data_IF_743831471692
#
_entry.id   IF_743831471692
#
_cell.length_a   1.000
_cell.length_b   1.000
_cell.length_c   1.000
_cell.angle_alpha   90.00
_cell.angle_beta   90.00
_cell.angle_gamma   90.00
#
_symmetry.space_group_name_H-M   'P 1'
#
loop_
_entity.id
_entity.type
_entity.pdbx_description
1 polymer ?
#
# COMPACT_ATOMS: atom_id res chain seq x y z
N UNK A 1 19.24 -6.55 -1.47
CA UNK A 1 18.61 -5.30 -1.60
C UNK A 1 19.11 -4.07 -0.88
N UNK A 2 19.84 -3.55 -1.14
CA UNK A 2 20.92 -2.30 -0.71
C UNK A 2 19.39 -0.88 -0.36
N UNK A 3 19.89 0.10 0.14
CA UNK A 3 18.99 1.13 0.56
C UNK A 3 18.49 2.10 -0.85
N UNK A 4 19.86 2.43 -1.90
CA UNK A 4 19.31 2.79 -2.96
C UNK A 4 18.91 2.47 -3.99
N UNK A 5 18.63 0.61 -3.78
CA UNK A 5 17.44 -0.03 -4.70
C UNK A 5 16.19 0.05 -4.07
N UNK A 6 15.69 0.82 -3.21
CA UNK A 6 15.01 0.40 -3.02
C UNK A 6 13.74 1.01 -3.58
N UNK A 7 12.50 0.35 -4.34
CA UNK A 7 11.46 0.42 -5.41
C UNK A 7 10.88 2.12 -4.72
N UNK A 8 10.77 2.93 -5.52
CA UNK A 8 9.97 4.04 -5.75
C UNK A 8 8.55 3.92 -4.94
N UNK A 9 8.03 2.68 -4.44
CA UNK A 9 7.07 2.51 -4.20
C UNK A 9 6.96 2.71 -2.40
N UNK A 10 8.33 2.79 -2.01
CA UNK A 10 8.72 2.51 -0.25
C UNK A 10 9.36 4.09 -0.49
N UNK A 11 9.37 4.71 -1.12
CA UNK A 11 9.66 5.90 -1.02
C UNK A 11 9.06 7.29 -0.45
N UNK A 12 7.54 6.74 -0.18
CA UNK A 12 6.52 7.90 0.35
C UNK A 12 5.84 7.61 1.61
N UNK A 13 5.22 8.01 2.70
CA UNK A 13 5.27 8.12 3.66
C UNK A 13 3.34 7.18 3.17
N UNK A 14 3.08 8.24 2.48
CA UNK A 14 1.38 8.31 2.37
C UNK A 14 1.30 6.01 1.51
N UNK A 15 2.14 6.21 0.50
CA UNK A 15 2.22 4.74 0.00
C UNK A 15 2.57 3.35 0.90
N UNK A 16 3.47 3.93 1.97
CA UNK A 16 4.00 3.17 3.26
C UNK A 16 3.04 2.76 4.08
N UNK A 17 1.52 3.75 4.64
CA UNK A 17 0.44 3.24 5.31
C UNK A 17 -0.43 2.70 4.43
N UNK A 18 -0.50 2.87 3.03
CA UNK A 18 -1.37 1.99 2.03
C UNK A 18 -0.75 0.86 2.60
N UNK A 19 0.23 0.32 2.26
CA UNK A 19 0.41 -1.34 1.78
C UNK A 19 0.52 -1.64 3.14
N UNK A 20 1.31 -0.88 4.57
CA UNK A 20 1.08 -1.40 5.69
C UNK A 20 -0.51 -1.77 6.50
N UNK A 21 -1.59 -0.83 5.96
CA UNK A 21 -2.51 -0.96 5.94
C UNK A 21 -3.21 -2.13 5.17
N UNK A 22 -2.85 -2.64 4.17
CA UNK A 22 -3.27 -4.27 3.18
C UNK A 22 -2.72 -5.08 4.09
N UNK A 23 -1.56 -5.30 4.81
CA UNK A 23 -1.24 -6.77 5.03
C UNK A 23 -2.31 -7.21 5.72
N UNK A 24 -2.88 -6.88 6.75
CA UNK A 24 -3.78 -7.52 7.56
C UNK A 24 -5.29 -7.87 6.69
N UNK A 25 -5.09 -7.28 5.39
CA UNK A 25 -6.46 -7.51 4.44
C UNK A 25 -7.13 -6.51 3.74
N UNK A 26 -7.84 -7.04 2.66
CA UNK A 26 -8.29 -5.55 2.24
C UNK A 26 -9.03 -4.71 2.50
N UNK A 27 -9.08 -3.52 2.07
CA UNK A 27 -9.16 -2.65 2.76
C UNK A 27 -10.42 -1.59 1.63
N UNK A 28 -11.47 -0.81 1.77
CA UNK A 28 -12.42 0.26 0.89
C UNK A 28 -11.08 1.45 1.05
N UNK A 29 -12.08 2.10 0.19
CA UNK A 29 -11.01 3.28 -0.42
C UNK A 29 -11.19 4.57 0.98
N UNK A 30 -12.46 4.16 1.92
CA UNK A 30 -12.46 4.65 2.64
C UNK A 30 -12.22 4.68 3.93
N UNK A 31 -11.73 3.59 4.00
CA UNK A 31 -11.26 3.42 5.32
C UNK A 31 -9.91 3.65 4.89
N UNK A 32 -9.16 3.93 4.15
CA UNK A 32 -7.72 4.02 3.66
C UNK A 32 -7.65 5.25 3.98
N UNK A 33 -8.71 6.17 3.37
CA UNK A 33 -8.62 7.50 3.40
C UNK A 33 -8.67 7.79 5.07
N UNK A 34 -9.75 6.97 6.01
CA UNK A 34 -9.75 7.73 6.97
C UNK A 34 -8.18 7.30 7.85
N UNK A 35 -7.90 6.08 7.83
CA UNK A 35 -6.41 5.28 8.30
C UNK A 35 -5.30 6.85 7.65
N UNK A 36 -5.57 6.75 6.47
CA UNK A 36 -4.00 7.83 6.17
C UNK A 36 -4.51 9.28 6.20
N UNK A 37 -5.22 9.99 6.43
CA UNK A 37 -5.80 11.00 6.31
C UNK A 37 -5.54 11.98 5.62
N UNK A 38 -5.51 11.18 4.46
CA UNK A 38 -5.11 11.96 2.55
C UNK A 38 -6.34 12.43 2.08
N UNK A 39 -6.19 13.38 1.49
CA UNK A 39 -7.48 13.53 0.01
C UNK A 39 -7.62 12.49 -0.95
N UNK A 40 -8.89 13.03 -0.79
CA UNK A 40 -9.22 11.88 -1.91
C UNK A 40 -8.44 11.66 -3.01
N UNK A 41 -7.95 13.25 -3.74
CA UNK A 41 -6.95 12.69 -4.79
C UNK A 41 -5.80 12.64 -4.63
N UNK A 42 -5.29 12.94 -3.56
CA UNK A 42 -3.57 12.18 -3.38
C UNK A 42 -4.03 10.46 -3.47
N UNK A 43 -4.87 10.79 -2.60
CA UNK A 43 -5.05 8.71 -1.68
C UNK A 43 -5.17 7.97 -3.13
N UNK A 44 -5.99 8.45 -4.58
CA UNK A 44 -6.45 8.04 -5.77
C UNK A 44 -4.96 7.69 -6.36
N UNK A 45 -4.58 8.71 -6.45
CA UNK A 45 -3.48 9.00 -7.30
C UNK A 45 -2.35 8.04 -6.93
N UNK A 46 -2.44 8.19 -5.29
CA UNK A 46 -1.10 6.76 -4.95
C UNK A 46 -1.37 5.00 -4.94
N UNK A 47 -2.61 5.12 -5.04
CA UNK A 47 -3.33 3.87 -5.54
C UNK A 47 -3.20 3.46 -6.88
N UNK A 48 -3.30 4.22 -7.70
CA UNK A 48 -3.23 4.29 -9.02
C UNK A 48 -1.80 3.82 -9.68
N UNK A 49 -0.67 4.65 -8.72
CA UNK A 49 0.18 3.78 -8.79
C UNK A 49 0.97 2.64 -8.16
N UNK A 50 0.77 2.31 -7.35
CA UNK A 50 0.31 0.89 -6.80
C UNK A 50 0.07 -0.27 -7.23
N UNK A 51 -1.14 0.33 -7.93
CA UNK A 51 -1.69 -1.08 -9.22
C UNK A 51 -0.86 -0.98 -10.15
N UNK A 52 -0.38 0.40 -10.99
CA UNK A 52 0.32 0.35 -12.04
C UNK A 52 1.75 -1.01 -12.02
N UNK A 53 2.69 -0.92 -10.50
CA UNK A 53 3.30 -1.49 -10.36
C UNK A 53 3.20 -3.11 -9.74
N UNK A 54 1.71 -3.13 -9.83
CA UNK A 54 1.40 -4.94 -9.50
C UNK A 54 1.25 -5.01 -7.97
N UNK A 55 1.51 -3.91 -7.38
CA UNK A 55 1.21 -4.43 -5.58
C UNK A 55 -0.03 -4.19 -5.35
N UNK A 56 -0.34 -3.72 -5.71
CA UNK A 56 -1.95 -3.77 -5.02
C UNK A 56 -3.03 -4.12 -6.58
N UNK A 57 -4.32 -4.36 -5.91
CA UNK A 57 -5.48 -4.55 -7.19
C UNK A 57 -6.60 -4.00 -6.32
N UNK A 58 -7.43 -3.17 -6.92
CA UNK A 58 -8.78 -2.76 -7.05
C UNK A 58 -9.94 -3.68 -7.21
N UNK A 59 -11.09 -3.40 -6.76
CA UNK A 59 -12.44 -3.97 -6.78
C UNK A 59 -13.25 -3.64 -6.98
N UNK A 60 -14.16 -3.70 -7.37
CA UNK A 60 -15.56 -2.61 -6.95
C UNK A 60 -16.46 -3.79 -6.45
N UNK A 61 -17.47 -3.65 -5.66
CA UNK A 61 -17.95 -4.43 -4.54
C UNK A 61 -19.25 -4.02 -4.47
N UNK A 62 -20.64 -4.14 -4.12
CA UNK A 62 -21.88 -3.86 -3.92
C UNK A 62 -21.82 -4.38 -2.24
N UNK A 63 -22.00 -3.46 -1.32
CA UNK A 63 -21.99 -3.64 0.49
C UNK A 63 -23.10 -2.92 0.89
N UNK A 64 -24.07 -3.70 0.94
CA UNK A 64 -25.22 -3.27 1.52
C UNK A 64 -26.36 -2.02 0.48
N UNK A 65 -26.01 -2.49 -1.00
CA UNK A 65 -26.90 -1.59 -2.06
C UNK A 65 -25.96 -0.65 -2.39
N UNK A 66 -24.79 -0.31 -1.82
CA UNK A 66 -23.93 0.22 -2.11
C UNK A 66 -22.24 0.27 -2.88
N UNK A 67 -22.09 1.10 -3.58
CA UNK A 67 -20.83 0.50 -4.66
C UNK A 67 -19.32 1.24 -3.30
N UNK A 68 -18.99 -0.30 -3.47
CA UNK A 68 -17.55 0.28 -2.82
C UNK A 68 -16.48 0.10 -3.36
N UNK A 69 -15.31 0.68 -3.41
CA UNK A 69 -13.91 0.34 -4.05
C UNK A 69 -13.11 -0.13 -2.96
N UNK A 70 -12.79 -1.80 -2.85
CA UNK A 70 -11.64 -2.29 -2.42
C UNK A 70 -10.63 -2.65 -2.88
N UNK A 71 -9.58 -2.31 -2.16
CA UNK A 71 -7.80 -2.26 -2.36
C UNK A 71 -7.81 -3.63 -1.37
N UNK A 72 -6.39 -4.44 -2.25
CA UNK A 72 -5.92 -5.44 -1.61
C UNK A 72 -4.86 -5.58 -2.38
N UNK A 73 -3.87 -5.93 -1.34
CA UNK A 73 -2.27 -6.00 -1.47
C UNK A 73 -1.96 -6.97 -2.43
N UNK A 74 -1.45 -7.57 -3.50
CA UNK A 74 -0.76 -8.74 -4.04
C UNK A 74 -0.23 -9.38 -3.65
N UNK A 75 0.39 -10.68 -4.30
CA UNK A 75 1.54 -11.25 -3.46
C UNK A 75 2.85 -10.48 -3.95
N UNK A 76 2.86 -10.28 -4.84
CA UNK A 76 4.10 -9.65 -5.48
C UNK A 76 4.39 -8.31 -4.08
N UNK A 77 2.81 -7.32 -4.01
CA UNK A 77 3.30 -6.25 -3.39
C UNK A 77 3.57 -6.80 -2.02
N UNK A 78 2.65 -7.87 -1.10
CA UNK A 78 2.96 -8.52 0.07
C UNK A 78 4.66 -8.87 0.57
N UNK A 79 4.97 -9.39 -0.97
CA UNK A 79 6.78 -10.25 -0.72
C UNK A 79 7.72 -8.49 -0.96
N UNK A 80 6.91 -7.90 -1.82
CA UNK A 80 8.54 -6.91 -1.67
C UNK A 80 8.43 -5.79 -0.54
N UNK A 81 7.17 -5.64 0.01
CA UNK A 81 7.11 -4.76 1.61
C UNK A 81 7.49 -5.54 2.58
N UNK A 82 7.46 -6.79 3.12
CA UNK A 82 8.18 -7.39 3.85
C UNK A 82 10.18 -7.86 3.37
N UNK A 83 10.46 -7.59 1.78
CA UNK A 83 11.57 -7.31 1.75
C UNK A 83 12.28 -6.06 2.23
N UNK A 84 11.42 -4.79 2.02
CA UNK A 84 12.21 -3.80 2.45
C UNK A 84 12.01 -3.57 4.22
N UNK A 85 10.60 -3.78 4.99
CA UNK A 85 10.94 -4.01 6.37
C UNK A 85 12.18 -4.85 7.12
N UNK A 86 12.61 -6.19 6.20
CA UNK A 86 13.30 -6.86 6.52
C UNK A 86 14.82 -5.83 6.31
N UNK A 87 14.91 -5.39 5.01
CA UNK A 87 15.94 -4.63 4.88
C UNK A 87 16.44 -3.29 5.77
N UNK A 88 14.99 -2.77 6.32
CA UNK A 88 15.13 -1.87 7.48
C UNK A 88 15.61 -2.36 9.03
N UNK A 89 14.94 -3.35 9.11
CA UNK A 89 15.44 -3.78 10.14
C UNK A 89 16.86 -4.31 10.61
N UNK A 90 17.47 -5.01 9.09
CA UNK A 90 19.28 -4.74 9.26
C UNK A 90 19.86 -3.94 9.17
N UNK A 91 19.30 -2.65 8.84
CA UNK A 91 20.20 -1.12 8.74
C UNK A 91 19.85 -0.51 10.18
N UNK A 92 18.76 -0.91 11.10
CA UNK A 92 18.87 -0.48 12.09
C UNK A 92 19.52 -1.32 13.11
N UNK A 93 20.14 -2.74 12.50
CA UNK A 93 20.38 -3.68 13.78
C UNK A 93 22.28 -3.38 13.64
N UNK A 94 22.33 -2.90 12.28
CA UNK A 94 24.15 -2.41 12.17
C UNK A 94 24.31 -1.04 12.92
N UNK A 95 23.50 -0.18 13.14
CA UNK A 95 23.76 1.18 13.39
C UNK A 95 23.99 0.88 15.16
#
# INVERSE_FOLDING_TARGET
MELNDIHEAFQSKLRLMILSALISGGKSFKELKSITEATDGNLSVQITKLEEWGFVTTTKSFILKKPQTIINITEKGTIQFKEYVLLLNKVLADT
#
